data_IF_809229267634
#
_entry.id   IF_809229267634
#
_cell.length_a   1.000
_cell.length_b   1.000
_cell.length_c   1.000
_cell.angle_alpha   90.00
_cell.angle_beta   90.00
_cell.angle_gamma   90.00
#
_symmetry.space_group_name_H-M   'P 1'
#
loop_
_entity.id
_entity.type
_entity.pdbx_description
1 polymer ?
#
# COMPACT_ATOMS: atom_id res chain seq x y z
N UNK A 1 -20.34 -16.99 -32.64
CA UNK A 1 -21.26 -16.20 -31.42
C UNK A 1 -20.02 -15.40 -31.90
N UNK A 2 -20.72 -13.80 -32.39
CA UNK A 2 -20.31 -12.56 -32.08
C UNK A 2 -20.21 -12.36 -30.63
N UNK A 3 -19.57 -12.27 -29.84
CA UNK A 3 -19.41 -11.44 -28.37
C UNK A 3 -19.93 -10.20 -28.80
N UNK A 4 -20.78 -9.46 -28.53
CA UNK A 4 -21.21 -8.48 -28.59
C UNK A 4 -20.57 -7.32 -27.16
N UNK A 5 -19.56 -7.04 -27.92
CA UNK A 5 -18.57 -5.90 -26.96
C UNK A 5 -19.58 -5.02 -26.47
N UNK A 6 -19.87 -4.69 -25.44
CA UNK A 6 -20.04 -3.68 -24.24
C UNK A 6 -19.42 -2.38 -24.76
N UNK A 7 -20.33 -1.37 -24.68
CA UNK A 7 -19.70 -0.12 -24.47
C UNK A 7 -18.25 0.38 -24.10
N UNK A 8 -18.13 0.46 -22.67
CA UNK A 8 -17.06 -0.35 -22.06
C UNK A 8 -16.02 -0.35 -22.65
N UNK A 9 -15.98 -2.02 -23.13
CA UNK A 9 -15.34 -2.99 -23.89
C UNK A 9 -14.53 -2.20 -25.26
N UNK A 10 -16.01 -1.01 -26.00
CA UNK A 10 -15.48 -0.32 -27.38
C UNK A 10 -14.40 0.76 -27.32
N UNK A 11 -15.02 1.28 -26.05
CA UNK A 11 -14.40 2.34 -25.23
C UNK A 11 -12.92 2.15 -24.75
N UNK A 12 -12.76 0.97 -23.99
CA UNK A 12 -11.39 0.47 -23.47
C UNK A 12 -9.84 -0.11 -24.65
N UNK A 13 -11.30 -0.48 -26.36
CA UNK A 13 -10.17 -0.89 -27.24
C UNK A 13 -9.46 0.84 -27.86
N UNK A 14 -9.88 1.51 -27.42
CA UNK A 14 -9.66 3.04 -27.80
C UNK A 14 -8.21 3.79 -27.17
N UNK A 15 -8.59 3.33 -25.67
CA UNK A 15 -7.24 3.69 -25.03
C UNK A 15 -5.73 3.26 -25.44
N UNK A 16 -4.81 3.67 -24.66
CA UNK A 16 -3.72 3.24 -25.14
C UNK A 16 -3.20 2.59 -24.29
N UNK A 17 -3.71 2.40 -23.10
CA UNK A 17 -3.89 1.41 -22.07
C UNK A 17 -1.77 0.89 -21.52
N UNK A 18 -1.76 2.25 -21.63
CA UNK A 18 -0.55 2.59 -20.68
C UNK A 18 -0.75 2.84 -18.59
N UNK A 19 -2.07 2.62 -18.20
CA UNK A 19 -2.02 2.10 -16.93
C UNK A 19 -1.97 3.79 -15.95
N UNK A 20 -1.36 4.36 -16.20
CA UNK A 20 -0.50 5.62 -16.08
C UNK A 20 -1.39 6.39 -14.48
N UNK A 21 -3.05 6.27 -15.03
CA UNK A 21 -3.85 6.31 -13.74
C UNK A 21 -3.83 8.24 -13.60
N UNK A 22 -3.14 8.97 -14.91
CA UNK A 22 -3.34 10.20 -15.21
C UNK A 22 -4.81 10.78 -15.50
N UNK A 23 -5.77 9.92 -16.01
CA UNK A 23 -7.30 10.22 -15.52
C UNK A 23 -7.27 10.36 -14.44
N UNK A 24 -7.25 10.46 -13.53
CA UNK A 24 -7.88 9.83 -11.93
C UNK A 24 -8.87 8.55 -12.37
N UNK A 25 -8.62 7.90 -12.64
CA UNK A 25 -9.09 6.68 -12.06
C UNK A 25 -7.49 5.22 -12.41
N UNK A 26 -8.02 4.08 -11.52
CA UNK A 26 -6.82 3.18 -11.22
C UNK A 26 -6.74 2.21 -12.17
N UNK A 27 -6.54 2.86 -13.48
CA UNK A 27 -6.02 2.65 -15.10
C UNK A 27 -7.06 2.41 -16.15
N UNK A 28 -6.88 1.95 -16.96
CA UNK A 28 -7.41 1.73 -18.40
C UNK A 28 -8.93 1.80 -18.27
N UNK A 29 -9.08 0.34 -17.57
CA UNK A 29 -10.66 -0.02 -17.57
C UNK A 29 -11.59 0.71 -16.82
N UNK A 30 -11.15 1.16 -15.73
CA UNK A 30 -12.08 2.23 -14.69
C UNK A 30 -12.89 3.27 -15.39
N UNK A 31 -11.76 3.78 -16.04
CA UNK A 31 -12.21 4.76 -17.00
C UNK A 31 -12.95 5.00 -18.37
N UNK A 32 -12.89 3.70 -18.75
CA UNK A 32 -13.71 3.27 -19.50
C UNK A 32 -15.39 3.16 -19.40
N UNK A 33 -14.86 2.09 -17.98
CA UNK A 33 -16.17 1.85 -17.25
C UNK A 33 -17.16 3.73 -16.84
N UNK A 34 -16.17 4.39 -16.40
CA UNK A 34 -16.68 5.47 -15.96
C UNK A 34 -17.39 6.73 -17.02
N UNK A 35 -16.51 6.52 -18.16
CA UNK A 35 -17.18 7.11 -19.61
C UNK A 35 -18.37 6.28 -20.20
N UNK A 36 -18.51 5.03 -20.20
CA UNK A 36 -19.73 4.38 -20.50
C UNK A 36 -20.32 4.63 -19.44
N UNK A 37 -20.94 4.53 -18.10
CA UNK A 37 -21.51 5.29 -17.56
C UNK A 37 -22.05 6.30 -17.25
N UNK A 38 -21.28 7.63 -18.45
CA UNK A 38 -21.38 8.94 -18.07
C UNK A 38 -21.44 9.55 -16.59
N UNK A 39 -20.27 8.86 -15.96
CA UNK A 39 -19.53 9.61 -15.00
C UNK A 39 -18.13 10.23 -14.89
N UNK A 40 -17.58 9.97 -16.20
CA UNK A 40 -16.51 10.59 -16.90
C UNK A 40 -16.57 11.20 -18.01
N UNK A 41 -15.89 12.21 -18.38
CA UNK A 41 -15.22 12.84 -19.39
C UNK A 41 -14.57 12.23 -20.32
N UNK A 42 -14.62 11.82 -21.72
CA UNK A 42 -13.96 11.40 -23.04
C UNK A 42 -12.53 12.50 -23.02
N UNK A 43 -12.30 13.41 -22.21
CA UNK A 43 -10.70 13.96 -22.71
C UNK A 43 -9.97 14.15 -21.10
N UNK A 44 -10.25 12.97 -20.58
CA UNK A 44 -9.06 13.03 -19.39
C UNK A 44 -7.77 11.91 -19.83
N UNK A 45 -7.37 11.74 -20.95
CA UNK A 45 -5.84 10.87 -21.16
C UNK A 45 -5.03 11.71 -21.97
N UNK A 46 -4.43 12.27 -21.03
CA UNK A 46 -2.88 12.78 -22.02
C UNK A 46 -2.58 11.49 -22.27
N UNK A 47 -1.91 10.76 -22.21
CA UNK A 47 -0.69 9.78 -23.39
C UNK A 47 -1.97 9.52 -24.22
N UNK A 48 -3.37 9.46 -24.29
CA UNK A 48 -4.32 9.19 -25.66
C UNK A 48 -4.28 10.62 -26.44
N UNK A 49 -3.69 11.93 -26.19
CA UNK A 49 -3.80 12.84 -26.80
C UNK A 49 -4.68 13.18 -27.23
N UNK A 50 -4.84 14.25 -28.26
CA UNK A 50 -5.93 14.70 -29.39
C UNK A 50 -6.47 13.66 -30.09
N UNK A 51 -5.96 13.24 -30.89
CA UNK A 51 -6.48 11.76 -31.56
C UNK A 51 -7.13 10.52 -30.66
N UNK A 52 -6.64 10.22 -29.76
CA UNK A 52 -7.26 9.51 -28.32
C UNK A 52 -8.55 9.83 -28.80
N UNK A 53 -9.01 11.36 -27.73
CA UNK A 53 -10.14 12.00 -28.13
C UNK A 53 -10.97 11.94 -29.40
N UNK A 54 -10.56 12.27 -30.29
CA UNK A 54 -11.12 12.42 -31.37
C UNK A 54 -11.71 11.01 -31.80
N UNK A 55 -11.09 9.64 -31.54
CA UNK A 55 -11.26 8.21 -31.50
C UNK A 55 -12.71 8.25 -30.42
N UNK A 56 -12.72 8.61 -29.58
CA UNK A 56 -13.77 8.27 -28.68
C UNK A 56 -14.60 9.09 -28.96
N UNK A 57 -14.79 10.80 -29.55
CA UNK A 57 -15.82 11.74 -29.87
C UNK A 57 -16.44 10.86 -30.88
N UNK A 58 -15.79 10.15 -31.98
CA UNK A 58 -16.35 9.64 -32.97
C UNK A 58 -17.26 8.09 -32.11
N UNK A 59 -16.83 7.29 -31.65
CA UNK A 59 -17.32 6.16 -30.91
C UNK A 59 -18.76 6.68 -30.21
N UNK A 60 -18.53 7.74 -29.72
CA UNK A 60 -19.53 8.47 -28.26
C UNK A 60 -20.51 9.33 -29.21
N UNK A 61 -20.30 9.76 -30.69
CA UNK A 61 -21.34 10.94 -31.04
C UNK A 61 -21.08 12.26 -30.55
N UNK A 62 -19.77 12.14 -30.23
CA UNK A 62 -20.24 13.62 -29.21
C UNK A 62 -19.13 14.41 -30.22
N UNK A 63 -19.01 15.69 -30.03
CA UNK A 63 -18.06 17.16 -30.79
C UNK A 63 -16.50 16.73 -29.86
N UNK A 64 -15.75 17.14 -30.80
CA UNK A 64 -14.33 16.71 -30.18
C UNK A 64 -13.76 17.81 -28.81
N UNK A 65 -13.66 17.59 -28.33
CA UNK A 65 -13.11 18.69 -27.04
C UNK A 65 -11.70 18.51 -26.93
N UNK A 66 -10.89 19.60 -26.28
CA UNK A 66 -9.63 19.90 -26.13
C UNK A 66 -9.22 18.91 -24.82
N UNK A 67 -7.91 18.36 -24.96
CA UNK A 67 -7.87 17.68 -23.59
C UNK A 67 -7.82 18.14 -22.20
N UNK A 68 -8.58 17.55 -21.15
CA UNK A 68 -8.59 18.49 -19.70
C UNK A 68 -7.39 18.64 -19.41
N UNK A 69 -6.99 19.90 -19.19
CA UNK A 69 -5.43 20.43 -18.46
C UNK A 69 -5.07 20.09 -17.33
N UNK A 70 -6.14 19.52 -16.70
CA UNK A 70 -6.27 19.16 -14.93
C UNK A 70 -5.37 17.60 -14.86
N UNK A 71 -5.93 17.12 -16.20
CA UNK A 71 -4.96 15.57 -16.00
C UNK A 71 -4.02 15.56 -16.80
N UNK A 72 -3.19 16.81 -17.04
CA UNK A 72 -1.67 16.78 -17.65
C UNK A 72 -2.43 17.66 -19.36
N UNK A 73 -1.03 17.07 -19.65
CA UNK A 73 -0.50 17.67 -21.37
C UNK A 73 -0.01 16.41 -22.02
N UNK A 74 -0.45 16.70 -23.37
CA UNK A 74 -0.06 15.81 -24.38
C UNK A 74 1.58 15.93 -24.50
N UNK A 75 2.37 14.76 -24.28
CA UNK A 75 3.47 14.86 -24.42
C UNK A 75 4.57 13.56 -25.13
N UNK A 76 5.70 13.47 -25.88
CA UNK A 76 6.44 12.59 -26.51
C UNK A 76 6.49 11.07 -25.81
N UNK A 77 6.49 9.91 -26.23
CA UNK A 77 6.41 8.86 -24.97
C UNK A 77 7.80 8.84 -24.69
N UNK A 78 7.50 8.64 -23.38
CA UNK A 78 9.00 8.22 -22.64
C UNK A 78 8.92 6.84 -22.41
N UNK A 79 10.33 6.47 -21.96
CA UNK A 79 10.13 5.04 -21.01
C UNK A 79 11.45 4.96 -19.72
N UNK A 80 10.91 4.00 -18.82
CA UNK A 80 11.77 4.33 -18.00
C UNK A 80 13.06 3.66 -17.89
N UNK A 81 13.80 4.01 -17.35
CA UNK A 81 15.48 3.89 -17.33
C UNK A 81 16.25 3.68 -15.71
N UNK A 82 16.67 2.46 -15.54
CA UNK A 82 17.27 2.73 -14.54
C UNK A 82 18.59 2.80 -14.54
N UNK A 83 19.49 3.32 -13.60
CA UNK A 83 20.39 3.20 -13.26
C UNK A 83 21.28 2.43 -12.51
N UNK A 84 21.80 1.24 -12.61
CA UNK A 84 21.79 -0.22 -12.20
C UNK A 84 23.05 0.35 -10.83
N UNK A 85 23.39 1.24 -11.21
CA UNK A 85 24.97 1.51 -10.30
C UNK A 85 24.45 2.28 -8.85
N UNK A 86 23.31 2.65 -9.10
CA UNK A 86 22.14 3.34 -7.73
C UNK A 86 21.49 2.46 -7.43
N UNK A 87 20.88 1.28 -8.05
CA UNK A 87 20.19 0.14 -7.61
C UNK A 87 20.47 -0.86 -6.51
N UNK A 88 19.30 -0.48 -5.29
CA UNK A 88 19.17 -1.38 -4.06
C UNK A 88 18.77 -2.52 -4.13
N UNK A 89 17.98 -2.86 -5.22
CA UNK A 89 17.04 -4.03 -5.17
C UNK A 89 16.05 -4.28 -4.29
N UNK A 90 15.61 -2.55 -4.18
CA UNK A 90 14.37 -2.69 -3.00
C UNK A 90 12.83 -3.49 -3.83
N UNK A 91 12.86 -3.52 -4.68
CA UNK A 91 11.51 -4.14 -5.58
C UNK A 91 10.42 -3.19 -5.54
N UNK A 92 10.45 -2.05 -5.14
CA UNK A 92 9.16 -0.93 -5.34
C UNK A 92 8.92 -1.03 -6.42
N UNK A 93 9.51 -0.67 -7.54
CA UNK A 93 9.37 -0.39 -8.82
C UNK A 93 8.90 -1.08 -9.67
N UNK A 94 9.19 -2.42 -9.30
CA UNK A 94 8.86 -3.38 -9.95
C UNK A 94 7.24 -4.37 -9.30
N UNK A 95 6.94 -3.57 -7.89
CA UNK A 95 5.80 -3.66 -7.68
C UNK A 95 4.80 -2.97 -8.39
N UNK A 96 5.36 -1.48 -8.54
CA UNK A 96 4.52 -0.58 -9.15
C UNK A 96 4.16 -0.55 -10.71
N UNK A 97 5.00 -1.58 -11.42
CA UNK A 97 5.26 -1.52 -12.74
C UNK A 97 3.62 -2.23 -13.02
N UNK A 98 2.67 -1.45 -14.06
CA UNK A 98 1.29 -1.89 -14.31
C UNK A 98 1.71 -3.46 -15.59
N UNK A 99 2.48 -3.47 -16.16
CA UNK A 99 2.45 -4.10 -17.37
C UNK A 99 3.75 -5.21 -17.19
N UNK A 100 4.14 -5.50 -16.18
CA UNK A 100 5.66 -6.38 -15.81
C UNK A 100 6.78 -5.82 -16.84
N UNK A 101 7.03 -4.79 -16.98
CA UNK A 101 8.00 -4.06 -17.68
C UNK A 101 9.53 -4.40 -17.14
N UNK A 102 9.57 -4.43 -15.88
CA UNK A 102 10.56 -4.30 -14.83
C UNK A 102 11.03 -5.66 -14.40
N UNK A 103 12.42 -5.86 -14.27
CA UNK A 103 12.68 -7.31 -14.36
C UNK A 103 14.07 -7.20 -12.80
N UNK A 104 14.14 -8.21 -12.36
CA UNK A 104 15.00 -8.45 -11.08
C UNK A 104 14.71 -9.15 -9.98
N UNK A 105 15.34 -9.15 -8.73
CA UNK A 105 15.37 -9.85 -7.66
C UNK A 105 15.55 -8.91 -6.25
N UNK A 106 14.81 -9.71 -5.42
CA UNK A 106 15.46 -8.55 -3.79
C UNK A 106 16.67 -8.75 -3.82
N UNK A 107 17.62 -7.61 -3.81
CA UNK A 107 18.40 -7.11 -3.49
C UNK A 107 19.75 -7.64 -4.29
N UNK A 108 19.25 -7.46 -5.85
CA UNK A 108 19.63 -7.49 -6.88
C UNK A 108 19.21 -6.50 -7.65
N UNK A 109 20.09 -5.78 -8.91
CA UNK A 109 20.07 -4.57 -9.29
C UNK A 109 18.96 -5.06 -10.21
N UNK A 110 18.08 -3.87 -10.63
CA UNK A 110 16.67 -3.89 -11.08
C UNK A 110 17.10 -3.73 -12.51
N UNK A 111 16.29 -3.84 -14.15
CA UNK A 111 16.49 -3.58 -15.22
C UNK A 111 15.16 -3.23 -15.81
N UNK A 112 15.06 -2.75 -16.99
CA UNK A 112 13.41 -2.62 -17.78
C UNK A 112 13.58 -3.39 -19.30
N UNK A 113 12.46 -3.94 -19.36
CA UNK A 113 12.63 -4.38 -20.49
C UNK A 113 11.81 -3.29 -21.69
N UNK A 114 12.92 -2.59 -22.47
CA UNK A 114 12.23 -1.28 -22.96
C UNK A 114 10.74 -1.37 -24.13
N UNK A 115 11.03 -2.90 -24.57
CA UNK A 115 9.88 -2.89 -25.25
C UNK A 115 8.55 -3.20 -24.85
N UNK A 116 8.20 -3.48 -22.98
CA UNK A 116 7.13 -3.81 -22.67
C UNK A 116 6.71 -2.43 -21.95
N UNK A 117 7.96 -1.54 -21.48
CA UNK A 117 7.38 -0.18 -21.13
C UNK A 117 6.65 1.00 -21.64
N UNK A 118 5.59 0.76 -20.84
CA UNK A 118 4.35 1.54 -21.62
C UNK A 118 4.26 2.82 -21.07
N UNK A 119 5.59 3.90 -20.65
CA UNK A 119 5.50 5.21 -20.15
C UNK A 119 4.92 5.75 -19.14
N UNK A 120 4.31 4.61 -17.99
CA UNK A 120 3.14 5.33 -17.09
C UNK A 120 3.76 5.95 -15.66
N UNK A 121 5.12 6.67 -15.76
CA UNK A 121 5.84 6.71 -15.16
C UNK A 121 5.92 6.23 -12.96
N UNK A 122 5.04 5.60 -12.95
CA UNK A 122 4.38 4.93 -11.92
C UNK A 122 5.55 4.29 -10.82
N UNK A 123 6.83 4.15 -11.54
CA UNK A 123 8.03 3.01 -10.95
C UNK A 123 8.69 4.19 -10.19
N UNK A 124 8.77 5.46 -10.87
CA UNK A 124 9.81 6.86 -10.16
C UNK A 124 9.23 7.34 -9.12
N UNK A 125 7.91 7.67 -8.47
CA UNK A 125 7.78 7.92 -7.23
C UNK A 125 7.79 7.10 -6.21
N UNK A 126 8.27 5.58 -6.04
CA UNK A 126 8.34 4.57 -5.11
C UNK A 126 9.80 4.22 -4.98
N UNK A 127 10.89 4.91 -5.25
CA UNK A 127 11.92 4.73 -5.92
C UNK A 127 13.10 5.46 -4.83
N UNK A 128 13.30 4.82 -3.76
CA UNK A 128 13.78 5.65 -2.51
C UNK A 128 15.25 5.99 -2.80
N UNK A 129 15.39 5.93 -3.61
CA UNK A 129 17.20 6.16 -4.41
C UNK A 129 17.35 7.42 -5.80
N UNK A 130 16.04 7.48 -5.79
CA UNK A 130 16.12 7.77 -7.28
C UNK A 130 16.54 7.61 -8.11
N UNK A 131 16.75 6.28 -8.90
CA UNK A 131 17.70 5.62 -9.70
C UNK A 131 17.10 5.32 -10.85
N UNK A 132 15.66 6.30 -10.97
CA UNK A 132 14.70 5.81 -12.31
C UNK A 132 14.95 6.96 -13.01
N UNK A 133 14.74 6.84 -14.55
CA UNK A 133 14.75 8.84 -14.68
C UNK A 133 13.94 8.16 -16.11
N UNK A 134 13.15 8.61 -16.51
CA UNK A 134 11.70 8.66 -18.19
C UNK A 134 12.64 9.56 -18.86
N UNK A 135 12.98 8.91 -19.80
CA UNK A 135 13.57 9.03 -21.30
C UNK A 135 13.06 8.98 -22.45
N UNK A 136 12.93 10.37 -23.19
CA UNK A 136 11.55 9.81 -24.37
C UNK A 136 12.49 9.24 -25.62
N UNK A 137 11.36 8.56 -26.01
CA UNK A 137 12.22 7.92 -27.08
C UNK A 137 11.25 7.63 -28.28
N UNK A 138 10.26 8.76 -28.55
CA UNK A 138 9.63 8.89 -29.91
C UNK A 138 9.86 10.13 -31.02
N UNK A 139 11.12 11.02 -30.08
CA UNK A 139 11.40 12.33 -30.51
C UNK A 139 10.17 13.04 -30.53
N UNK A 140 9.30 13.70 -31.00
CA UNK A 140 8.58 14.89 -31.20
C UNK A 140 7.12 14.34 -31.08
N UNK A 141 6.73 12.67 -31.90
CA UNK A 141 5.41 12.09 -31.97
C UNK A 141 5.06 11.95 -30.34
N UNK A 142 3.84 12.22 -30.50
CA UNK A 142 2.82 12.18 -29.28
C UNK A 142 1.50 10.90 -29.35
N UNK A 143 1.12 10.66 -28.46
CA UNK A 143 -0.34 9.99 -28.57
C UNK A 143 -0.24 9.02 -29.55
N UNK A 144 -1.21 8.53 -30.14
CA UNK A 144 -1.52 7.15 -31.57
C UNK A 144 -0.15 7.30 -32.75
N UNK A 145 0.05 8.52 -32.82
CA UNK A 145 1.63 8.77 -33.58
C UNK A 145 2.66 8.14 -33.30
N UNK A 146 2.91 8.02 -31.81
CA UNK A 146 4.00 7.13 -30.77
C UNK A 146 3.75 5.99 -30.71
N UNK A 147 2.55 5.45 -30.19
CA UNK A 147 2.45 4.27 -30.50
C UNK A 147 1.02 3.58 -30.91
N UNK A 148 1.16 1.94 -31.08
CA UNK A 148 0.14 1.71 -32.01
C UNK A 148 -0.72 0.54 -31.45
N UNK A 149 -1.59 0.49 -31.65
CA UNK A 149 -2.72 -0.19 -31.58
C UNK A 149 -2.11 -1.83 -30.98
N UNK A 150 -1.35 -2.02 -31.95
CA UNK A 150 -0.72 -3.65 -31.52
C UNK A 150 -0.02 -3.32 -30.06
N UNK A 151 0.91 -2.70 -30.12
CA UNK A 151 1.36 -1.99 -28.55
C UNK A 151 0.33 -2.21 -27.40
N UNK A 152 -0.43 -0.92 -27.74
CA UNK A 152 -1.79 -0.84 -26.15
C UNK A 152 -2.24 -2.41 -26.14
N UNK A 153 -2.78 -3.30 -27.19
CA UNK A 153 -3.42 -4.52 -27.01
C UNK A 153 -3.13 -5.51 -26.03
N UNK A 154 -1.25 -5.39 -26.65
CA UNK A 154 0.02 -5.93 -25.73
C UNK A 154 0.02 -5.92 -24.83
N UNK A 155 -0.13 -4.37 -24.44
CA UNK A 155 0.06 -3.85 -22.89
C UNK A 155 -1.18 -4.29 -21.93
N UNK A 156 -2.30 -4.22 -22.49
CA UNK A 156 -3.42 -4.22 -21.97
C UNK A 156 -3.53 -5.91 -21.40
N UNK A 157 -3.04 -7.24 -22.62
CA UNK A 157 -2.86 -8.46 -22.55
C UNK A 157 -2.04 -8.45 -21.31
N UNK A 158 -0.63 -7.84 -21.04
CA UNK A 158 0.22 -7.88 -19.95
C UNK A 158 -0.23 -7.51 -18.69
N UNK A 159 -1.09 -6.66 -18.63
CA UNK A 159 -2.04 -6.10 -17.83
C UNK A 159 -2.83 -7.16 -16.65
N UNK A 160 -3.46 -7.69 -17.80
CA UNK A 160 -4.77 -8.50 -17.05
C UNK A 160 -4.38 -9.57 -16.83
N UNK A 161 -3.12 -9.93 -17.57
CA UNK A 161 -2.31 -11.45 -17.04
C UNK A 161 -1.57 -10.67 -15.57
N UNK A 162 -0.72 -9.86 -15.07
CA UNK A 162 -0.86 -9.38 -14.12
C UNK A 162 -1.20 -9.15 -12.90
N UNK A 163 -2.71 -8.49 -13.17
CA UNK A 163 -3.77 -8.37 -12.10
C UNK A 163 -4.80 -10.26 -12.02
N UNK A 164 -4.10 -11.00 -12.77
CA UNK A 164 -4.69 -12.66 -12.50
C UNK A 164 -3.89 -13.36 -11.92
N UNK A 165 -2.82 -12.90 -12.11
CA UNK A 165 -1.54 -13.85 -11.66
C UNK A 165 -1.35 -12.61 -9.71
N UNK A 166 -1.66 -11.93 -9.69
CA UNK A 166 -1.79 -11.05 -8.53
C UNK A 166 -3.21 -11.59 -7.63
N UNK A 167 -3.98 -11.65 -8.36
CA UNK A 167 -5.34 -12.17 -7.94
C UNK A 167 -5.05 -13.89 -6.99
N UNK A 168 -4.71 -14.84 -7.65
CA UNK A 168 -4.25 -15.98 -7.53
C UNK A 168 -3.05 -15.88 -6.64
N UNK A 169 -2.42 -15.16 -6.11
CA UNK A 169 -1.02 -15.08 -5.12
C UNK A 169 -1.72 -14.73 -3.99
N UNK A 170 -2.93 -13.47 -3.99
CA UNK A 170 -3.75 -13.16 -2.68
C UNK A 170 -4.83 -14.43 -2.19
N UNK A 171 -5.37 -15.05 -3.27
CA UNK A 171 -6.24 -16.18 -2.54
C UNK A 171 -5.51 -17.37 -2.07
N UNK A 172 -4.09 -17.76 -2.63
CA UNK A 172 -3.27 -18.65 -2.69
C UNK A 172 -2.66 -18.24 -1.11
N UNK A 173 -2.47 -17.06 -0.68
CA UNK A 173 -2.29 -16.51 0.52
C UNK A 173 -3.01 -16.64 1.87
N UNK A 174 -4.26 -16.21 1.50
CA UNK A 174 -5.50 -16.16 2.13
C UNK A 174 -5.59 -17.45 2.69
N UNK A 175 -5.93 -19.05 1.80
CA UNK A 175 -5.88 -20.44 2.09
C UNK A 175 -5.05 -20.60 2.91
N UNK A 176 -3.58 -20.05 2.42
CA UNK A 176 -2.53 -20.50 3.55
C UNK A 176 -2.95 -19.92 4.84
N UNK A 177 -3.03 -18.76 5.29
CA UNK A 177 -3.29 -18.35 6.19
C UNK A 177 -4.39 -18.90 7.22
N UNK A 178 -5.47 -18.93 6.23
CA UNK A 178 -6.45 -19.65 7.11
C UNK A 178 -6.63 -21.64 7.24
N UNK A 179 -5.62 -21.81 6.47
CA UNK A 179 -5.09 -23.22 6.79
C UNK A 179 -4.29 -23.24 8.24
N UNK A 180 -3.30 -22.20 8.31
CA UNK A 180 -2.38 -21.84 9.64
C UNK A 180 -3.18 -21.90 10.75
N UNK A 181 -4.47 -21.06 10.70
CA UNK A 181 -5.58 -20.61 11.92
C UNK A 181 -5.91 -22.20 12.03
N UNK A 182 -6.57 -22.56 11.38
CA UNK A 182 -6.99 -23.70 11.82
C UNK A 182 -6.45 -24.72 12.35
N UNK A 183 -5.39 -25.35 11.79
CA UNK A 183 -4.15 -26.14 12.70
C UNK A 183 -3.58 -25.53 13.96
N UNK A 184 -3.67 -24.37 14.18
CA UNK A 184 -2.97 -23.79 15.38
C UNK A 184 -4.90 -23.77 16.24
N UNK A 185 -5.84 -23.54 15.93
CA UNK A 185 -6.87 -23.83 16.84
C UNK A 185 -7.69 -25.30 17.12
N UNK A 186 -6.83 -26.52 15.91
CA UNK A 186 -7.19 -27.86 16.36
C UNK A 186 -6.18 -28.00 17.26
N UNK A 187 -4.59 -27.34 17.50
CA UNK A 187 -3.68 -27.93 18.48
C UNK A 187 -3.90 -27.39 19.18
N UNK A 188 -4.74 -26.04 19.92
CA UNK A 188 -4.85 -25.76 20.85
C UNK A 188 -6.36 -26.94 21.93
N UNK A 189 -6.95 -27.53 20.68
CA UNK A 189 -7.53 -27.99 21.09
C UNK A 189 -7.63 -29.96 21.67
N UNK A 190 -6.25 -29.96 21.09
CA UNK A 190 -5.55 -31.49 21.37
C UNK A 190 -4.35 -31.73 21.84
N UNK A 191 -4.23 -30.31 22.92
CA UNK A 191 -3.56 -30.11 24.62
C UNK A 191 -4.25 -31.02 25.48
N UNK A 192 -3.24 -32.53 25.91
CA UNK A 192 -3.74 -32.77 27.16
C UNK A 192 -4.10 -31.99 28.33
N UNK A 193 -5.59 -32.03 28.45
CA UNK A 193 -5.56 -31.27 30.30
C UNK A 193 -4.74 -31.77 31.13
N UNK A 194 -3.15 -31.14 31.48
CA UNK A 194 -2.57 -31.70 32.08
C UNK A 194 -3.50 -31.46 33.73
N UNK A 195 -3.05 -33.04 34.67
CA UNK A 195 -3.81 -33.40 35.67
C UNK A 195 -3.30 -32.64 36.63
N UNK A 196 -4.17 -31.81 37.23
CA UNK A 196 -3.89 -31.62 38.30
C UNK A 196 -3.93 -32.34 39.56
N UNK A 197 -2.16 -32.19 40.44
CA UNK A 197 -2.35 -32.74 41.68
C UNK A 197 -3.15 -31.64 43.08
N UNK A 198 -3.90 -32.00 43.80
CA UNK A 198 -4.35 -31.57 45.03
C UNK A 198 -4.91 -30.63 44.93
N UNK A 199 -6.32 -30.76 45.16
CA UNK A 199 -7.93 -29.74 46.21
C UNK A 199 -6.97 -28.94 47.21
N UNK A 200 -7.71 -27.68 46.76
CA UNK A 200 -7.92 -26.71 47.74
C UNK A 200 -9.57 -26.20 47.49
N UNK A 201 -10.42 -25.86 48.45
CA UNK A 201 -11.81 -25.18 47.98
C UNK A 201 -11.55 -23.73 47.46
N UNK A 202 -11.79 -23.30 46.22
CA UNK A 202 -11.72 -21.73 46.04
C UNK A 202 -13.75 -21.15 45.92
N UNK A 203 -13.89 -20.20 46.54
CA UNK A 203 -14.86 -19.53 46.04
C UNK A 203 -15.68 -19.12 44.95
N UNK A 204 -16.69 -18.84 44.26
CA UNK A 204 -16.77 -18.67 42.87
C UNK A 204 -17.12 -17.24 43.03
N UNK A 205 -16.36 -16.49 41.78
CA UNK A 205 -16.66 -14.84 41.49
C UNK A 205 -14.99 -14.74 41.64
N UNK A 206 -15.00 -14.83 39.36
CA UNK A 206 -14.52 -13.37 38.42
C UNK A 206 -14.08 -14.55 37.48
N UNK A 207 -14.23 -13.96 36.26
CA UNK A 207 -14.50 -14.00 34.73
C UNK A 207 -13.05 -14.18 33.95
N UNK A 208 -12.37 -15.02 33.00
CA UNK A 208 -11.52 -15.85 32.81
C UNK A 208 -11.16 -14.94 31.69
N UNK A 209 -11.15 -13.48 31.57
CA UNK A 209 -10.45 -12.85 30.15
C UNK A 209 -9.31 -12.07 30.78
N UNK A 210 -9.10 -12.27 32.07
CA UNK A 210 -7.90 -11.73 32.06
C UNK A 210 -6.77 -12.13 31.93
N UNK A 211 -6.30 -13.76 32.02
CA UNK A 211 -5.29 -14.79 32.10
C UNK A 211 -4.99 -14.46 30.71
N UNK A 212 -5.38 -14.74 29.95
CA UNK A 212 -4.58 -14.75 28.49
C UNK A 212 -4.01 -13.56 28.04
N UNK A 213 -4.16 -12.68 28.65
CA UNK A 213 -3.53 -10.99 28.10
C UNK A 213 -2.67 -10.80 29.31
N UNK A 214 -2.82 -11.08 30.29
CA UNK A 214 -1.18 -11.48 31.11
C UNK A 214 -0.40 -12.82 30.49
N UNK A 215 -0.62 -13.62 30.25
CA UNK A 215 -0.03 -14.79 29.31
C UNK A 215 0.99 -13.68 28.22
N UNK A 216 -0.15 -13.43 27.34
CA UNK A 216 0.35 -12.75 26.34
C UNK A 216 1.68 -11.65 26.83
N UNK A 217 1.52 -10.80 27.56
CA UNK A 217 2.36 -10.09 28.45
C UNK A 217 3.55 -10.28 29.10
N UNK A 218 3.57 -11.76 29.72
CA UNK A 218 4.50 -12.38 29.93
C UNK A 218 5.29 -12.76 29.22
N UNK A 219 5.11 -13.19 28.00
CA UNK A 219 5.68 -13.89 27.14
C UNK A 219 6.46 -12.74 25.84
N UNK A 220 5.83 -11.87 25.80
CA UNK A 220 6.49 -10.54 25.54
C UNK A 220 7.43 -9.80 26.18
N UNK A 221 7.26 -9.56 27.44
CA UNK A 221 8.43 -9.50 28.12
C UNK A 221 9.53 -10.36 28.60
N UNK A 222 9.34 -11.64 28.49
CA UNK A 222 10.29 -12.59 28.65
C UNK A 222 11.27 -12.33 27.19
N UNK A 223 10.41 -12.12 26.27
CA UNK A 223 11.60 -12.33 24.73
C UNK A 223 12.28 -10.82 24.40
N UNK A 224 11.31 -9.79 25.31
CA UNK A 224 12.39 -8.29 25.22
C UNK A 224 13.51 -8.12 26.43
N UNK A 225 13.15 -9.43 27.40
CA UNK A 225 14.32 -9.03 28.20
C UNK A 225 15.50 -10.36 27.45
N UNK A 226 15.30 -11.40 27.05
CA UNK A 226 16.13 -11.72 26.75
C UNK A 226 16.53 -11.20 25.19
N UNK A 227 16.34 -10.29 24.58
CA UNK A 227 16.73 -9.11 23.20
C UNK A 227 17.72 -8.39 24.08
N UNK A 228 17.33 -7.73 25.35
CA UNK A 228 18.40 -7.15 26.29
C UNK A 228 19.39 -7.31 26.12
N UNK A 229 19.55 -8.84 26.99
CA UNK A 229 20.52 -9.37 27.56
C UNK A 229 21.28 -10.11 26.25
N UNK A 230 20.89 -10.30 25.19
CA UNK A 230 21.43 -10.66 23.93
C UNK A 230 22.18 -9.10 23.44
N UNK A 231 21.61 -8.09 23.71
CA UNK A 231 21.97 -6.69 23.00
C UNK A 231 23.71 -6.56 24.13
N UNK A 232 22.99 -6.91 25.35
CA UNK A 232 24.51 -6.49 26.21
C UNK A 232 25.29 -7.22 26.23
N UNK A 233 25.59 -8.82 26.19
CA UNK A 233 26.15 -9.44 25.73
C UNK A 233 27.34 -9.15 24.19
N UNK A 234 26.66 -8.73 23.29
CA UNK A 234 27.15 -8.44 22.14
C UNK A 234 27.84 -7.47 22.16
N UNK A 235 27.45 -6.17 23.20
CA UNK A 235 28.11 -4.73 23.53
C UNK A 235 29.63 -5.36 24.22
N UNK A 236 29.58 -6.18 25.20
CA UNK A 236 30.60 -6.92 26.11
C UNK A 236 31.45 -7.23 24.84
N UNK A 237 31.07 -7.90 24.02
CA UNK A 237 31.95 -8.80 23.22
C UNK A 237 32.39 -8.26 22.02
N UNK A 238 32.12 -6.65 22.12
CA UNK A 238 32.99 -6.03 21.40
C UNK A 238 32.48 -5.62 19.75
N UNK A 239 31.30 -6.80 19.71
CA UNK A 239 30.38 -6.80 18.25
C UNK A 239 29.44 -5.94 18.19
N UNK A 240 29.47 -4.45 17.96
CA UNK A 240 28.77 -3.56 18.53
C UNK A 240 28.41 -3.52 16.44
N UNK A 241 27.56 -3.09 16.03
CA UNK A 241 27.36 -2.34 14.51
C UNK A 241 28.58 -2.00 13.97
N UNK A 242 28.84 -3.17 12.85
CA UNK A 242 30.35 -3.18 12.09
C UNK A 242 30.78 -1.89 11.50
N UNK A 243 29.93 -1.06 10.98
CA UNK A 243 30.12 -0.20 10.21
C UNK A 243 29.75 0.86 10.59
N UNK A 244 30.22 1.45 11.93
CA UNK A 244 30.31 2.73 12.67
C UNK A 244 31.79 3.09 12.46
N UNK A 245 32.91 2.41 11.98
CA UNK A 245 34.34 2.62 11.54
C UNK A 245 34.23 3.10 10.46
N UNK A 246 34.83 4.04 9.95
CA UNK A 246 35.24 4.77 9.39
C UNK A 246 34.39 5.50 8.54
N UNK A 247 33.10 5.93 9.14
CA UNK A 247 32.08 6.61 8.24
C UNK A 247 32.18 8.26 8.06
N UNK A 248 31.83 9.19 7.37
CA UNK A 248 32.28 10.57 7.40
C UNK A 248 31.67 11.15 8.32
N UNK A 249 32.16 12.66 8.72
CA UNK A 249 31.82 13.65 9.53
C UNK A 249 30.31 13.48 9.69
N UNK A 250 29.42 13.92 8.61
CA UNK A 250 28.25 14.54 8.19
C UNK A 250 27.30 13.60 8.03
N UNK A 251 27.63 11.78 8.19
CA UNK A 251 27.45 10.39 8.41
C UNK A 251 26.82 10.50 9.52
N UNK A 252 28.38 10.98 10.60
CA UNK A 252 27.98 10.77 11.77
C UNK A 252 27.15 11.56 12.28
N UNK A 253 26.88 12.95 12.22
CA UNK A 253 26.33 13.77 12.45
C UNK A 253 25.09 13.35 12.81
N UNK A 254 24.38 12.78 11.26
CA UNK A 254 23.05 12.25 10.63
C UNK A 254 22.77 11.22 11.80
N UNK A 255 23.68 10.20 12.68
CA UNK A 255 23.62 9.57 13.54
C UNK A 255 23.25 9.90 14.50
N UNK A 256 23.96 11.16 15.23
CA UNK A 256 24.02 11.85 16.58
C UNK A 256 22.56 12.22 16.30
N UNK A 257 21.93 12.65 15.19
CA UNK A 257 20.96 13.82 15.17
C UNK A 257 19.58 12.31 15.46
N UNK A 258 19.74 11.06 14.58
CA UNK A 258 19.16 10.41 14.90
C UNK A 258 18.76 9.79 16.05
N UNK A 259 20.13 9.63 17.03
CA UNK A 259 20.21 9.23 18.26
C UNK A 259 18.99 9.93 19.50
N UNK A 260 19.31 11.76 19.29
CA UNK A 260 19.50 12.74 19.64
C UNK A 260 17.34 12.54 19.51
N UNK A 261 17.08 12.54 18.25
CA UNK A 261 15.28 12.11 17.82
C UNK A 261 14.98 11.47 18.90
N UNK A 262 15.88 9.90 19.36
CA UNK A 262 14.66 9.11 19.80
C UNK A 262 15.02 9.23 21.31
N UNK A 263 15.93 9.53 21.74
CA UNK A 263 15.99 10.06 23.36
C UNK A 263 14.86 10.74 23.68
N UNK A 264 14.46 12.22 22.71
CA UNK A 264 13.78 13.21 22.97
C UNK A 264 12.04 12.33 22.79
N UNK A 265 11.85 11.23 22.19
CA UNK A 265 10.66 10.98 21.98
C UNK A 265 10.43 9.66 23.13
N UNK A 266 11.45 9.00 23.55
CA UNK A 266 11.49 8.43 24.91
C UNK A 266 11.18 8.67 26.08
N UNK A 267 11.65 10.15 26.18
CA UNK A 267 11.49 11.13 27.30
C UNK A 267 9.90 11.32 27.56
N UNK A 268 9.57 12.20 25.75
CA UNK A 268 8.13 12.42 25.51
C UNK A 268 7.26 11.40 25.94
N UNK A 269 7.40 10.02 25.50
CA UNK A 269 6.36 9.10 25.90
C UNK A 269 6.75 8.57 27.48
N UNK A 270 7.34 8.48 28.19
CA UNK A 270 7.83 8.60 29.61
C UNK A 270 6.79 9.82 30.05
N UNK A 271 6.91 10.98 29.80
CA UNK A 271 6.23 11.84 30.61
C UNK A 271 4.75 11.57 30.49
N UNK A 272 4.05 11.48 29.09
CA UNK A 272 2.83 10.57 28.68
C UNK A 272 2.69 9.42 29.55
N UNK A 273 3.01 9.19 29.99
CA UNK A 273 3.14 7.68 30.88
C UNK A 273 2.68 7.89 32.03
N UNK A 274 3.70 8.88 32.65
CA UNK A 274 3.80 9.75 34.15
C UNK A 274 2.28 9.90 34.16
N UNK A 275 2.06 11.48 32.99
CA UNK A 275 0.80 12.01 33.45
C UNK A 275 -0.47 11.04 33.20
N UNK A 276 -0.70 9.79 32.26
CA UNK A 276 -1.41 8.89 32.56
C UNK A 276 -1.63 8.34 33.48
N UNK A 277 -0.67 7.97 34.20
CA UNK A 277 -0.57 7.37 35.64
C UNK A 277 -1.41 8.29 36.63
N UNK A 278 -0.65 9.68 36.74
CA UNK A 278 -0.97 10.43 37.69
C UNK A 278 -2.43 10.82 37.30
N UNK A 279 -3.23 10.84 36.36
CA UNK A 279 -4.73 11.06 36.51
C UNK A 279 -5.57 9.70 36.33
N UNK A 280 -4.93 8.70 36.63
CA UNK A 280 -6.18 7.61 36.77
C UNK A 280 -6.15 7.44 38.69
N UNK A 281 -5.66 8.23 38.85
CA UNK A 281 -6.16 8.06 41.04
C UNK A 281 -7.16 8.92 41.29
N UNK A 282 -7.86 9.68 40.73
CA UNK A 282 -8.92 10.47 41.03
C UNK A 282 -10.58 10.12 40.54
N UNK A 283 -10.70 9.27 40.88
CA UNK A 283 -12.45 8.85 41.04
C UNK A 283 -12.34 7.61 41.86
N UNK A 284 -12.77 7.89 43.22
CA UNK A 284 -13.54 7.38 44.10
C UNK A 284 -14.27 8.27 44.06
N UNK A 285 -15.44 8.25 43.96
CA UNK A 285 -16.41 9.12 44.09
C UNK A 285 -17.97 8.40 44.61
N UNK A 286 -18.75 7.91 45.62
CA UNK A 286 -19.69 6.98 45.74
C UNK A 286 -20.72 8.37 45.90
N UNK A 287 -22.14 7.87 45.37
CA UNK A 287 -23.07 8.22 45.48
C UNK A 287 -23.53 9.10 44.73
N UNK A 288 -24.56 8.78 43.69
CA UNK A 288 -25.86 9.31 43.82
C UNK A 288 -27.34 8.65 42.79
N UNK A 289 -28.13 8.54 43.73
CA UNK A 289 -29.63 8.11 43.27
C UNK A 289 -30.44 8.67 42.61
N UNK A 290 -30.96 8.34 41.36
CA UNK A 290 -32.09 8.28 41.13
C UNK A 290 -33.07 9.45 40.91
N UNK A 291 -33.45 9.93 39.70
CA UNK A 291 -34.50 10.35 39.26
C UNK A 291 -35.15 10.73 37.77
N UNK A 292 -36.27 9.98 37.54
CA UNK A 292 -37.02 10.24 36.52
C UNK A 292 -37.27 11.12 35.78
N UNK A 293 -37.24 12.06 34.63
CA UNK A 293 -38.33 11.87 33.85
C UNK A 293 -38.23 12.68 32.61
N UNK A 294 -38.61 12.06 32.18
CA UNK A 294 -38.48 12.88 30.48
C UNK A 294 -39.47 14.29 30.54
N UNK A 295 -39.50 14.67 29.49
CA UNK A 295 -40.25 14.92 28.07
C UNK A 295 -39.69 15.56 26.67
N UNK A 296 -40.13 14.88 25.30
CA UNK A 296 -40.64 15.49 24.62
C UNK A 296 -39.87 16.39 23.42
N UNK A 297 -39.73 15.91 22.20
CA UNK A 297 -39.26 17.26 21.17
C UNK A 297 -40.59 17.82 20.80
N UNK A 298 -40.07 18.80 20.15
CA UNK A 298 -40.88 19.72 19.14
C UNK A 298 -40.31 19.49 17.87
N UNK A 299 -41.44 20.09 16.70
CA UNK A 299 -41.04 19.22 15.17
C UNK A 299 -40.07 20.23 14.50
N UNK A 300 -39.59 19.90 13.17
CA UNK A 300 -38.82 20.36 12.16
C UNK A 300 -40.18 21.35 11.45
N UNK A 301 -39.45 22.34 11.11
CA UNK A 301 -39.79 23.66 9.78
C UNK A 301 -38.93 23.96 9.10
N UNK A 302 -38.73 24.06 8.53
CA UNK A 302 -38.78 24.28 6.81
C UNK A 302 -37.55 23.72 6.51
N UNK A 303 -38.10 23.60 5.25
CA UNK A 303 -37.29 23.54 3.83
C UNK A 303 -38.56 24.04 3.12
N UNK A 304 -37.76 25.30 2.10
CA UNK A 304 -37.87 24.36 0.54
C UNK A 304 -36.70 24.05 -0.01
#
# INVERSE_FOLDING_TARGET
MTDSKTLADRIEDLLPQTQCTKCGYDGCRPYADAIAAGNANYNQCPPGGAEGIARLANLLGKPVIPLNPVNGTEHPRAVAFIDESLCIGCTLCMQACPVDAIVGAPKQMHTIIESLCTGCDLCVPPCPVDCIAMVPVTGERTGWDAWSQEQADAARERHDRRLARQRREREAAEARAAARRAASAGAAKAAPAAEEPGTQPRTPGAAPADDADAKKRAIIAAALERARKKKEELSEQGAGPKNTEGVSAAVQAQIDAAEARRQRLAEQQAQRDAEAAAAGDDHDDPDHDDDRNGPSAPPDKNRP
#
